data_IF_403176478531
#
_entry.id   IF_403176478531
#
_cell.length_a   1.000
_cell.length_b   1.000
_cell.length_c   1.000
_cell.angle_alpha   90.00
_cell.angle_beta   90.00
_cell.angle_gamma   90.00
#
_symmetry.space_group_name_H-M   'P 1'
#
loop_
_entity.id
_entity.type
_entity.pdbx_description
1 polymer ?
#
# COMPACT_ATOMS: atom_id res chain seq x y z
N UNK A 1 -1.40 -14.37 7.97
CA UNK A 1 -0.84 -13.17 6.40
C UNK A 1 0.27 -13.26 6.07
N UNK A 2 0.53 -12.64 4.87
CA UNK A 2 2.07 -12.41 4.82
C UNK A 2 2.69 -11.78 6.12
N UNK A 3 2.35 -10.81 6.47
CA UNK A 3 3.19 -9.87 7.34
C UNK A 3 2.74 -10.48 8.43
N UNK A 4 2.28 -11.05 8.78
CA UNK A 4 2.60 -11.90 10.12
C UNK A 4 3.74 -12.61 10.13
N UNK A 5 3.93 -13.61 9.04
CA UNK A 5 4.91 -14.22 8.83
C UNK A 5 6.36 -13.35 8.89
N UNK A 6 6.75 -11.89 8.65
CA UNK A 6 7.59 -11.23 8.41
C UNK A 6 7.68 -10.47 9.82
N UNK A 7 6.92 -10.57 10.54
CA UNK A 7 7.24 -9.48 11.63
C UNK A 7 6.86 -10.72 13.27
N UNK A 8 6.40 -11.27 12.92
CA UNK A 8 6.57 -12.48 13.85
C UNK A 8 5.30 -12.30 15.32
N UNK A 9 4.25 -11.61 14.74
CA UNK A 9 3.10 -10.67 15.51
C UNK A 9 2.17 -10.87 14.91
N UNK A 10 0.61 -10.84 16.17
CA UNK A 10 -0.25 -11.23 15.26
C UNK A 10 -0.70 -9.53 14.68
N UNK A 11 -1.43 -9.92 13.66
CA UNK A 11 -2.00 -8.42 12.62
C UNK A 11 -3.11 -9.06 12.23
N UNK A 12 -4.12 -7.86 12.67
CA UNK A 12 -5.24 -7.93 12.39
C UNK A 12 -5.80 -6.46 11.23
N UNK A 13 -6.09 -7.25 10.38
CA UNK A 13 -6.54 -5.82 8.94
C UNK A 13 -7.91 -6.27 8.82
N UNK A 14 -8.99 -5.37 9.10
CA UNK A 14 -10.24 -4.59 8.94
C UNK A 14 -10.70 -4.76 7.89
N UNK A 15 -11.93 -5.09 7.39
CA UNK A 15 -12.54 -4.91 6.48
C UNK A 15 -12.19 -3.04 5.43
N UNK A 16 -12.22 -3.38 4.25
CA UNK A 16 -11.62 -1.89 3.38
C UNK A 16 -12.42 -1.05 3.63
N UNK A 17 -12.37 0.02 3.54
CA UNK A 17 -13.60 0.64 2.63
C UNK A 17 -13.14 1.81 1.76
N UNK A 18 -13.83 1.28 0.86
CA UNK A 18 -13.59 2.25 -0.55
C UNK A 18 -14.14 3.05 -0.82
N UNK A 19 -13.38 4.68 -1.38
CA UNK A 19 -14.19 5.99 -1.67
C UNK A 19 -13.09 6.20 -2.85
N UNK A 20 -14.12 7.47 -3.03
CA UNK A 20 -13.07 8.77 -4.27
C UNK A 20 -12.57 9.95 -3.16
N UNK A 21 -11.21 10.06 -3.96
CA UNK A 21 -10.59 10.98 -3.03
C UNK A 21 -9.95 11.93 -3.83
N UNK A 22 -9.61 12.75 -3.68
CA UNK A 22 -8.51 14.05 -4.46
C UNK A 22 -7.18 14.17 -3.53
N UNK A 23 -6.18 14.95 -3.67
CA UNK A 23 -5.34 15.13 -3.37
C UNK A 23 -5.31 15.65 -1.99
N UNK A 24 -6.55 17.12 -2.30
CA UNK A 24 -6.90 18.03 -0.94
C UNK A 24 -7.62 16.95 -0.07
N UNK A 25 -8.44 16.34 -0.01
CA UNK A 25 -8.76 15.12 0.79
C UNK A 25 -7.97 14.70 1.47
N UNK A 26 -7.17 13.88 0.68
CA UNK A 26 -5.65 13.06 1.40
C UNK A 26 -4.99 13.94 2.14
N UNK A 27 -5.07 15.46 1.97
CA UNK A 27 -3.72 16.14 3.32
C UNK A 27 -4.77 16.22 4.23
N UNK A 28 -5.59 16.23 4.05
CA UNK A 28 -6.76 16.78 5.32
C UNK A 28 -6.96 15.11 6.15
N UNK A 29 -6.64 14.18 6.00
CA UNK A 29 -6.62 13.07 6.58
C UNK A 29 -4.77 12.77 7.25
N UNK A 30 -4.12 13.13 6.60
CA UNK A 30 -2.74 12.80 7.15
C UNK A 30 -1.63 13.97 6.98
N UNK A 31 -1.63 14.49 8.03
CA UNK A 31 -0.52 15.96 8.50
C UNK A 31 0.48 15.39 8.33
N UNK A 32 1.43 14.51 8.70
CA UNK A 32 2.41 13.83 8.78
C UNK A 32 3.69 13.63 7.67
N UNK A 33 4.67 13.23 7.88
CA UNK A 33 5.21 12.87 6.26
C UNK A 33 5.07 11.33 6.79
N UNK A 34 4.83 10.74 5.54
CA UNK A 34 3.97 9.45 4.96
C UNK A 34 4.97 8.36 4.16
N UNK A 35 5.19 6.95 4.07
CA UNK A 35 6.18 6.54 3.23
C UNK A 35 5.15 6.22 2.11
N UNK A 36 5.19 6.56 1.18
CA UNK A 36 4.63 6.03 -0.29
C UNK A 36 5.79 4.71 -0.52
N UNK A 37 4.73 3.82 -0.98
CA UNK A 37 5.05 2.31 -1.92
C UNK A 37 4.55 2.19 -3.50
N UNK A 38 5.48 2.49 -4.25
CA UNK A 38 4.75 2.40 -5.75
C UNK A 38 5.13 1.11 -5.79
N UNK A 39 4.10 0.42 -6.95
CA UNK A 39 4.13 -1.05 -7.24
C UNK A 39 3.25 -0.58 -8.59
N UNK A 40 3.65 -1.46 -9.65
CA UNK A 40 3.29 -1.04 -10.66
C UNK A 40 2.94 -2.86 -11.55
N UNK A 41 1.85 -2.94 -12.09
CA UNK A 41 1.34 -3.92 -13.04
C UNK A 41 2.07 -4.35 -13.77
N UNK A 42 2.92 -5.23 -14.14
CA UNK A 42 3.72 -5.60 -15.15
C UNK A 42 2.70 -6.39 -16.43
N UNK A 43 2.45 -7.24 -15.62
CA UNK A 43 1.46 -8.26 -16.88
C UNK A 43 -0.02 -8.92 -16.08
N UNK A 44 -1.20 -8.83 -16.98
CA UNK A 44 -2.18 -9.08 -16.59
C UNK A 44 -3.43 -7.94 -16.32
N UNK A 45 -2.86 -7.31 -15.85
CA UNK A 45 -2.77 -5.32 -15.62
C UNK A 45 -2.57 -4.75 -16.11
N UNK A 46 -2.78 -3.45 -16.20
CA UNK A 46 -2.22 -2.45 -16.50
C UNK A 46 -2.65 -1.07 -15.33
N UNK A 47 -1.72 -0.79 -14.87
CA UNK A 47 -2.12 0.41 -13.97
C UNK A 47 -0.89 0.46 -12.43
N UNK A 48 -1.12 1.59 -11.58
CA UNK A 48 0.22 1.94 -10.50
C UNK A 48 -1.04 1.82 -9.25
N UNK A 49 -0.57 1.31 -7.96
CA UNK A 49 -0.86 0.80 -6.96
C UNK A 49 0.26 1.67 -5.73
N UNK A 50 -0.67 2.69 -5.31
CA UNK A 50 0.20 3.50 -4.29
C UNK A 50 -0.01 2.76 -2.96
N UNK A 51 1.08 2.44 -1.90
CA UNK A 51 0.30 2.46 -0.37
C UNK A 51 0.63 3.27 0.56
N UNK A 52 0.29 4.01 1.33
CA UNK A 52 0.58 5.05 2.21
C UNK A 52 0.86 4.59 3.34
N UNK A 53 1.89 4.44 4.11
CA UNK A 53 1.62 4.19 5.26
C UNK A 53 2.32 5.52 6.20
N UNK A 54 2.20 5.13 7.31
CA UNK A 54 2.62 6.51 8.29
C UNK A 54 4.29 6.11 8.47
N UNK A 55 4.87 7.05 9.06
CA UNK A 55 6.54 7.18 8.71
C UNK A 55 6.64 5.94 10.44
N UNK A 56 5.93 6.48 11.65
CA UNK A 56 5.93 5.35 12.72
C UNK A 56 5.67 3.82 12.89
N UNK A 57 4.49 3.92 11.96
CA UNK A 57 4.22 1.81 11.66
C UNK A 57 5.32 2.02 10.79
N UNK A 58 5.95 2.31 9.62
CA UNK A 58 7.21 1.38 8.85
C UNK A 58 8.50 1.51 9.95
N UNK A 59 8.52 2.59 10.95
CA UNK A 59 9.84 2.17 12.04
C UNK A 59 9.65 1.36 12.88
N UNK A 60 7.92 0.63 13.48
CA UNK A 60 8.07 -0.69 14.45
C UNK A 60 8.02 -1.88 13.16
N UNK A 61 7.30 -1.95 12.02
CA UNK A 61 7.64 -3.32 10.97
C UNK A 61 9.02 -3.26 11.08
N UNK A 62 9.51 -2.39 10.39
CA UNK A 62 11.69 -2.49 9.86
C UNK A 62 12.03 -3.19 11.63
N UNK A 63 11.84 -2.75 12.51
CA UNK A 63 12.34 -3.12 13.82
C UNK A 63 11.77 -4.33 13.95
N UNK A 64 10.73 -4.93 14.17
CA UNK A 64 10.11 -6.57 13.46
C UNK A 64 11.23 -7.40 13.58
N UNK A 65 10.81 -6.95 12.08
CA UNK A 65 11.19 -7.75 10.70
C UNK A 65 12.97 -8.03 11.20
N UNK A 66 13.91 -7.04 11.54
CA UNK A 66 15.47 -6.85 12.04
C UNK A 66 15.20 -7.65 13.33
N UNK A 67 14.24 -8.22 13.59
CA UNK A 67 14.50 -9.19 15.32
C UNK A 67 14.33 -8.53 16.20
N UNK A 68 13.69 -6.98 16.85
CA UNK A 68 13.58 -6.30 17.60
C UNK A 68 12.49 -6.62 17.79
N UNK A 69 12.03 -5.76 18.75
CA UNK A 69 10.32 -6.03 19.65
C UNK A 69 9.68 -4.70 19.25
N UNK A 70 9.93 -4.23 18.36
CA UNK A 70 8.92 -2.94 17.76
C UNK A 70 8.82 -1.79 18.66
N UNK A 71 10.04 -1.56 19.88
CA UNK A 71 10.28 -0.32 20.44
C UNK A 71 11.26 0.63 20.17
N UNK A 72 12.17 0.59 18.92
CA UNK A 72 13.56 0.53 18.64
C UNK A 72 12.58 1.68 17.31
N UNK A 73 11.83 2.67 17.63
CA UNK A 73 11.47 3.74 16.57
C UNK A 73 11.92 5.44 16.75
N UNK A 74 13.03 5.44 17.59
CA UNK A 74 13.98 6.67 17.74
C UNK A 74 14.52 6.64 16.40
N UNK A 75 15.25 7.97 16.19
CA UNK A 75 16.08 8.20 15.15
C UNK A 75 15.20 8.61 13.68
N UNK A 76 16.13 9.06 12.47
CA UNK A 76 15.08 9.29 11.31
C UNK A 76 14.83 8.26 10.66
N UNK A 77 13.95 8.21 9.29
CA UNK A 77 13.91 7.24 8.65
C UNK A 77 14.33 7.13 7.44
N UNK A 78 15.74 6.23 7.36
CA UNK A 78 16.56 5.81 6.47
C UNK A 78 16.53 5.01 5.61
N UNK A 79 17.12 4.37 4.73
CA UNK A 79 16.99 3.74 3.61
C UNK A 79 16.74 1.92 3.59
N UNK A 80 17.17 1.86 4.89
CA UNK A 80 17.28 0.30 5.63
C UNK A 80 15.56 0.61 6.16
N UNK A 81 15.29 1.54 6.56
CA UNK A 81 13.10 1.75 6.39
C UNK A 81 12.77 1.10 5.42
N UNK A 82 13.48 2.43 4.34
CA UNK A 82 12.88 1.81 3.17
C UNK A 82 12.69 0.85 2.61
N UNK A 83 14.12 0.74 2.21
CA UNK A 83 14.70 -1.05 1.96
C UNK A 83 13.55 -2.20 2.47
N UNK A 84 13.30 -2.40 3.76
CA UNK A 84 12.81 -3.03 5.05
C UNK A 84 10.79 -2.80 4.39
N UNK A 85 10.63 -2.16 4.23
CA UNK A 85 8.90 -2.02 3.92
C UNK A 85 8.99 -2.21 2.74
N UNK A 86 9.34 -2.07 1.50
CA UNK A 86 9.75 -2.46 0.29
C UNK A 86 9.86 -4.11 -0.01
N UNK A 87 10.48 -4.39 0.78
CA UNK A 87 11.02 -6.37 0.86
C UNK A 87 9.25 -6.64 1.83
N UNK A 88 8.92 -5.83 2.55
CA UNK A 88 7.51 -6.31 3.14
C UNK A 88 6.62 -6.01 2.33
N UNK A 89 6.39 -5.12 1.64
CA UNK A 89 5.59 -4.61 0.57
C UNK A 89 5.29 -6.05 -0.88
N UNK A 90 6.56 -6.25 -0.85
CA UNK A 90 7.01 -7.07 -2.24
C UNK A 90 6.09 -8.45 -1.87
N UNK A 91 6.37 -8.64 -0.88
CA UNK A 91 5.96 -10.11 -0.71
C UNK A 91 4.38 -10.01 -0.10
N UNK A 92 3.81 -8.75 -0.01
CA UNK A 92 2.42 -8.54 0.64
C UNK A 92 1.77 -8.98 -1.08
N UNK A 93 2.31 -7.96 -1.95
CA UNK A 93 1.68 -7.84 -2.87
C UNK A 93 1.81 -8.97 -4.11
N UNK A 94 3.13 -9.42 -4.06
CA UNK A 94 3.11 -10.89 -4.40
C UNK A 94 2.07 -11.85 -4.41
N UNK A 95 1.50 -11.74 -2.91
CA UNK A 95 0.05 -12.57 -2.69
C UNK A 95 -0.91 -12.53 -2.90
N UNK A 96 -0.88 -11.23 -3.25
CA UNK A 96 -2.15 -10.36 -3.46
C UNK A 96 -2.33 -10.94 -5.06
N UNK A 97 -1.26 -10.43 -5.99
CA UNK A 97 -1.34 -10.63 -7.51
C UNK A 97 -1.75 -12.07 -7.83
N UNK A 98 -0.93 -13.30 -7.01
CA UNK A 98 -1.07 -14.73 -6.87
C UNK A 98 -2.56 -15.12 -6.60
N UNK A 99 -3.18 -14.12 -5.82
CA UNK A 99 -4.85 -14.29 -6.06
C UNK A 99 -5.33 -13.93 -6.90
N UNK A 100 -5.32 -12.65 -7.50
CA UNK A 100 -5.86 -12.08 -8.26
C UNK A 100 -5.53 -12.84 -9.41
N UNK A 101 -4.34 -13.10 -9.72
CA UNK A 101 -4.32 -14.44 -11.16
C UNK A 101 -5.32 -15.57 -11.39
N UNK A 102 -5.64 -16.39 -10.07
CA UNK A 102 -6.19 -17.03 -9.94
C UNK A 102 -7.84 -17.01 -10.07
N UNK A 103 -7.89 -15.53 -9.06
CA UNK A 103 -9.43 -15.14 -9.35
C UNK A 103 -9.62 -14.81 -10.90
N UNK A 104 -8.70 -14.31 -11.75
CA UNK A 104 -9.00 -13.46 -12.84
C UNK A 104 -8.71 -14.76 -14.15
N UNK A 105 -8.00 -15.82 -13.36
CA UNK A 105 -7.54 -16.73 -14.53
C UNK A 105 -6.29 -15.87 -15.75
N UNK A 106 -5.92 -15.28 -14.97
CA UNK A 106 -4.45 -14.87 -16.38
C UNK A 106 -3.30 -14.68 -15.28
N UNK A 107 -2.18 -14.54 -15.62
CA UNK A 107 -1.07 -14.30 -15.27
C UNK A 107 -1.36 -12.87 -14.70
N UNK A 108 -0.66 -12.62 -13.59
CA UNK A 108 -0.41 -10.84 -13.20
C UNK A 108 0.93 -11.09 -12.27
N UNK A 109 1.55 -9.93 -12.66
CA UNK A 109 2.77 -9.23 -12.54
C UNK A 109 2.91 -7.98 -11.95
N UNK A 110 3.98 -8.26 -10.87
CA UNK A 110 4.11 -6.90 -10.24
C UNK A 110 5.40 -6.55 -10.32
N UNK A 111 5.67 -4.93 -10.91
CA UNK A 111 7.03 -4.60 -10.69
C UNK A 111 7.49 -4.33 -8.84
N UNK A 112 8.95 -4.56 -8.86
CA UNK A 112 9.77 -4.47 -7.25
C UNK A 112 8.96 -2.69 -6.73
N UNK A 113 8.33 -3.08 -5.67
CA UNK A 113 8.27 -1.54 -4.95
C UNK A 113 8.69 -0.50 -4.75
N UNK A 114 8.29 0.79 -5.05
CA UNK A 114 9.51 2.01 -4.73
C UNK A 114 9.45 2.66 -3.89
N UNK A 115 9.79 2.73 -2.92
CA UNK A 115 9.41 3.47 -1.46
C UNK A 115 9.88 4.70 -1.17
N UNK A 116 9.61 6.02 -0.60
CA UNK A 116 10.00 7.15 -0.56
C UNK A 116 9.02 7.42 0.42
N UNK A 117 9.91 8.77 1.34
CA UNK A 117 9.53 9.24 2.50
C UNK A 117 8.95 10.85 1.64
N UNK A 118 7.21 10.84 2.15
CA UNK A 118 7.25 12.47 1.62
C UNK A 118 6.59 13.11 2.75
N UNK A 119 7.23 14.33 3.31
CA UNK A 119 6.32 15.40 4.01
C UNK A 119 5.26 16.28 3.04
N UNK A 120 4.06 15.97 3.52
CA UNK A 120 2.89 15.69 2.80
C UNK A 120 2.39 17.33 2.64
N UNK A 121 3.07 18.36 3.61
CA UNK A 121 2.87 19.89 3.96
C UNK A 121 4.28 20.36 2.86
N UNK A 122 4.64 20.01 2.30
CA UNK A 122 5.69 20.17 1.35
C UNK A 122 5.14 19.92 -0.35
N UNK A 123 4.29 19.07 0.09
CA UNK A 123 3.74 18.73 -1.42
C UNK A 123 2.17 18.87 -1.60
N UNK A 124 2.20 20.39 -2.87
CA UNK A 124 1.24 20.99 -2.87
C UNK A 124 0.48 20.21 -4.04
N UNK A 125 0.65 19.64 -4.71
CA UNK A 125 0.32 18.74 -5.89
C UNK A 125 0.34 17.19 -6.25
N UNK A 126 -0.65 16.37 -5.79
CA UNK A 126 -0.45 15.19 -5.99
C UNK A 126 0.53 14.48 -7.35
N UNK A 127 0.49 15.22 -8.19
CA UNK A 127 1.18 14.90 -9.51
C UNK A 127 2.54 15.21 -9.63
N UNK A 128 3.25 15.52 -8.09
CA UNK A 128 4.58 15.56 -8.04
C UNK A 128 4.74 14.13 -7.75
N UNK A 129 3.86 13.20 -7.27
CA UNK A 129 4.33 11.72 -6.98
C UNK A 129 3.71 10.96 -7.66
N UNK A 130 2.68 10.93 -8.48
CA UNK A 130 2.23 10.26 -9.47
C UNK A 130 0.81 10.90 -10.20
N UNK A 131 1.33 10.94 -11.40
CA UNK A 131 0.34 11.59 -12.34
C UNK A 131 -1.11 11.54 -11.91
N UNK A 132 -1.43 10.37 -11.52
CA UNK A 132 -2.70 10.00 -11.22
C UNK A 132 -3.39 10.77 -9.61
N UNK A 133 -2.87 11.65 -9.37
CA UNK A 133 -2.81 11.95 -7.83
C UNK A 133 -3.03 13.15 -8.44
N UNK A 134 -3.13 13.91 -9.15
CA UNK A 134 -3.66 15.03 -10.00
C UNK A 134 -4.79 15.33 -9.48
N UNK A 135 -6.09 14.35 -10.14
CA UNK A 135 -7.29 14.16 -10.30
C UNK A 135 -8.10 14.00 -9.03
N UNK A 136 -9.07 13.41 -9.31
CA UNK A 136 -10.24 12.57 -8.85
C UNK A 136 -9.13 10.59 -9.02
N UNK A 137 -9.11 9.91 -7.45
CA UNK A 137 -8.57 8.96 -7.01
C UNK A 137 -9.46 7.74 -6.47
N UNK A 138 -9.04 6.43 -6.63
CA UNK A 138 -9.66 5.49 -5.82
C UNK A 138 -9.47 5.39 -4.46
N UNK A 139 -9.36 5.74 -3.30
CA UNK A 139 -8.86 5.06 -1.84
C UNK A 139 -9.54 4.03 -1.23
N UNK A 140 -8.89 3.28 -0.96
CA UNK A 140 -8.89 1.84 -0.13
C UNK A 140 -8.23 2.09 1.17
N UNK A 141 -9.18 2.37 2.10
CA UNK A 141 -8.74 2.18 3.53
C UNK A 141 -8.91 1.15 4.31
N UNK A 142 -7.99 0.99 5.32
CA UNK A 142 -8.20 -0.28 6.03
C UNK A 142 -7.29 0.24 7.71
N UNK A 143 -7.83 -0.81 8.98
CA UNK A 143 -7.37 -0.56 9.89
C UNK A 143 -6.22 -1.32 9.81
N UNK A 144 -5.27 -1.65 10.31
CA UNK A 144 -4.13 -2.56 10.57
C UNK A 144 -3.46 -2.34 12.10
N UNK A 145 -3.55 -3.66 13.09
CA UNK A 145 -3.04 -3.83 13.67
C UNK A 145 -2.09 -4.78 14.28
N UNK A 146 -1.32 -4.23 15.29
CA UNK A 146 0.21 -5.40 15.02
C UNK A 146 0.21 -5.34 16.50
N UNK A 147 -0.40 -6.52 17.17
CA UNK A 147 -0.19 -6.82 18.57
C UNK A 147 -0.44 -5.25 19.68
N UNK A 148 -0.03 -4.69 20.41
CA UNK A 148 -0.03 -3.71 21.46
C UNK A 148 0.48 -2.34 20.54
N UNK A 149 1.38 -2.96 19.39
CA UNK A 149 2.84 -1.87 18.80
C UNK A 149 2.34 -0.75 17.84
N UNK A 150 1.03 -1.22 16.87
CA UNK A 150 0.55 -0.80 15.84
C UNK A 150 -1.10 -0.78 15.74
N UNK A 151 -1.68 0.55 15.69
CA UNK A 151 -3.26 0.53 15.50
C UNK A 151 -3.10 1.92 14.58
N UNK A 152 -3.25 1.36 12.99
CA UNK A 152 -3.16 2.44 11.93
C UNK A 152 -3.95 1.90 11.51
N UNK A 153 -4.32 3.80 10.55
CA UNK A 153 -4.71 3.21 8.83
C UNK A 153 -3.67 3.35 7.84
N UNK A 154 -3.95 1.90 7.12
CA UNK A 154 -3.38 2.33 5.72
C UNK A 154 -4.30 2.51 4.64
N UNK A 155 -3.61 3.34 3.41
CA UNK A 155 -4.35 3.71 2.58
C UNK A 155 -3.77 2.64 1.48
N UNK A 156 -4.44 2.44 -0.01
CA UNK A 156 -4.34 2.01 -1.02
C UNK A 156 -4.69 2.83 -2.24
N UNK A 157 -4.32 3.45 -2.76
CA UNK A 157 -4.65 4.54 -4.10
C UNK A 157 -4.35 3.70 -5.42
N UNK A 158 -5.46 3.83 -6.19
CA UNK A 158 -5.41 3.36 -7.60
C UNK A 158 -5.80 4.40 -8.41
N UNK A 159 -5.47 4.82 -9.91
CA UNK A 159 -6.70 5.49 -10.72
C UNK A 159 -7.91 4.84 -11.07
N UNK A 160 -8.70 5.42 -11.14
CA UNK A 160 -10.06 5.34 -11.38
C UNK A 160 -9.98 4.29 -12.93
N UNK A 161 -9.59 4.41 -13.67
CA UNK A 161 -9.51 3.51 -14.83
C UNK A 161 -8.98 2.17 -14.66
N UNK A 162 -7.93 2.28 -13.75
CA UNK A 162 -7.66 0.94 -13.78
C UNK A 162 -8.53 0.00 -12.20
N UNK A 163 -9.11 0.76 -11.23
CA UNK A 163 -10.14 0.11 -10.64
C UNK A 163 -11.36 -0.27 -11.62
N UNK A 164 -11.82 0.80 -12.51
CA UNK A 164 -13.16 -0.01 -13.56
C UNK A 164 -12.79 -1.29 -14.27
N UNK A 165 -11.51 -1.12 -14.91
CA UNK A 165 -10.93 -2.40 -15.75
C UNK A 165 -10.65 -3.78 -14.99
N UNK A 166 -10.17 -3.28 -13.42
CA UNK A 166 -10.28 -4.13 -12.13
C UNK A 166 -11.78 -5.17 -12.50
N UNK A 167 -12.90 -4.30 -12.05
CA UNK A 167 -14.00 -4.29 -11.97
C UNK A 167 -14.43 -5.73 -12.94
N UNK A 168 -14.36 -4.86 -14.42
CA UNK A 168 -14.67 -5.37 -15.60
C UNK A 168 -14.55 -6.47 -15.97
N UNK A 169 -12.83 -6.51 -15.85
CA UNK A 169 -12.16 -8.30 -16.03
C UNK A 169 -12.69 -9.12 -15.30
N UNK A 170 -13.08 -8.85 -14.15
CA UNK A 170 -13.57 -10.06 -12.94
C UNK A 170 -15.05 -10.31 -13.45
N UNK A 171 -15.88 -9.60 -13.64
CA UNK A 171 -17.20 -9.55 -14.63
C UNK A 171 -17.15 -10.48 -15.55
N UNK A 172 -16.50 -9.81 -16.22
CA UNK A 172 -16.24 -10.77 -17.73
C UNK A 172 -15.66 -12.40 -17.36
N UNK A 173 -14.63 -12.58 -16.40
CA UNK A 173 -14.19 -13.69 -16.39
C UNK A 173 -15.74 -14.70 -15.83
N UNK A 174 -16.24 -14.04 -14.63
CA UNK A 174 -17.08 -14.57 -13.88
C UNK A 174 -18.19 -14.84 -14.85
N UNK A 175 -18.42 -14.45 -16.31
CA UNK A 175 -19.93 -14.49 -16.93
C UNK A 175 -19.27 -14.91 -17.74
N UNK A 176 -17.85 -15.17 -18.56
CA UNK A 176 -18.02 -15.52 -19.91
C UNK A 176 -17.68 -16.88 -19.66
N UNK A 177 -17.97 -17.58 -18.25
CA UNK A 177 -16.75 -19.26 -18.62
C UNK A 177 -15.90 -19.26 -18.35
#
# INVERSE_FOLDING_TARGET
TTLYSLVNRKVNITTPVVTLATWNTLLDTYEKPCVFIQIKYTQGLDGTNILVLKEHDVKVITDLMMGGDGTNTDGELGELHLSAISEAMNQMMGSAATSLSTLLQTVIDISPPESSLFDLTEVKDGKEISPFLGGTFVKIAFRMQIDDLVDSSIMQLYPIDFARKLVETFINTQMGG
#
